data_IF_760468163844
#
_entry.id   IF_760468163844
#
_cell.length_a   1.000
_cell.length_b   1.000
_cell.length_c   1.000
_cell.angle_alpha   90.00
_cell.angle_beta   90.00
_cell.angle_gamma   90.00
#
_symmetry.space_group_name_H-M   'P 1'
#
loop_
_entity.id
_entity.type
_entity.pdbx_description
1 polymer ?
#
# COMPACT_ATOMS: atom_id res chain seq x y z
N UNK A 1 37.00 -17.07 12.07
CA UNK A 1 36.91 -16.68 13.54
C UNK A 1 35.30 -15.95 13.36
N UNK A 2 35.04 -15.10 12.26
CA UNK A 2 33.95 -14.56 12.46
C UNK A 2 32.99 -16.02 11.63
N UNK A 3 32.85 -16.62 10.72
CA UNK A 3 31.80 -17.86 10.56
C UNK A 3 31.60 -18.40 12.07
N UNK A 4 32.38 -18.79 13.01
CA UNK A 4 32.10 -19.71 13.99
C UNK A 4 31.42 -18.53 15.30
N UNK A 5 30.95 -17.01 15.04
CA UNK A 5 30.49 -16.37 15.88
C UNK A 5 29.21 -16.05 15.54
N UNK A 6 29.29 -15.91 14.59
CA UNK A 6 27.67 -16.26 13.32
C UNK A 6 26.91 -17.54 13.97
N UNK A 7 27.75 -18.85 14.10
CA UNK A 7 26.87 -20.24 14.51
C UNK A 7 26.85 -20.06 15.65
N UNK A 8 27.73 -19.84 16.46
CA UNK A 8 27.09 -19.28 18.15
C UNK A 8 26.58 -18.58 18.15
N UNK A 9 25.98 -17.11 17.55
CA UNK A 9 25.35 -16.30 18.14
C UNK A 9 23.81 -17.33 17.53
N UNK A 10 23.40 -17.86 16.24
CA UNK A 10 22.56 -18.73 15.48
C UNK A 10 21.93 -19.48 16.77
N UNK A 11 22.76 -20.38 17.48
CA UNK A 11 22.94 -21.68 18.40
C UNK A 11 22.22 -20.45 19.32
N UNK A 12 22.81 -19.96 19.88
CA UNK A 12 22.29 -19.07 21.33
C UNK A 12 20.88 -18.42 21.00
N UNK A 13 20.30 -17.80 19.78
CA UNK A 13 19.23 -17.11 19.83
C UNK A 13 18.42 -17.92 19.77
N UNK A 14 18.53 -19.55 18.92
CA UNK A 14 17.63 -20.63 18.81
C UNK A 14 17.26 -21.22 20.32
N UNK A 15 18.27 -21.25 21.39
CA UNK A 15 18.18 -21.42 22.61
C UNK A 15 17.00 -20.61 23.35
N UNK A 16 17.47 -19.37 23.12
CA UNK A 16 16.34 -18.43 23.51
C UNK A 16 14.55 -18.16 22.76
N UNK A 17 14.69 -18.90 21.67
CA UNK A 17 13.18 -19.04 20.96
C UNK A 17 13.47 -17.36 20.12
N UNK A 18 14.95 -17.34 19.59
CA UNK A 18 14.49 -16.07 18.76
C UNK A 18 15.41 -16.74 17.61
N UNK A 19 14.05 -16.07 16.66
CA UNK A 19 15.03 -16.68 15.15
C UNK A 19 15.71 -15.04 14.64
N UNK A 20 16.40 -15.65 13.63
CA UNK A 20 17.57 -14.67 13.51
C UNK A 20 17.28 -14.26 11.49
N UNK A 21 17.60 -12.98 11.49
CA UNK A 21 17.73 -12.34 9.75
C UNK A 21 18.81 -11.94 9.97
N UNK A 22 19.13 -12.40 8.65
CA UNK A 22 21.08 -11.39 8.40
C UNK A 22 20.88 -10.70 7.52
N UNK A 23 21.05 -9.41 7.39
CA UNK A 23 21.13 -8.64 6.42
C UNK A 23 22.26 -7.93 6.15
N UNK A 24 22.43 -7.99 5.05
CA UNK A 24 23.90 -7.65 4.47
C UNK A 24 23.14 -6.51 3.26
N UNK A 25 23.72 -5.29 3.23
CA UNK A 25 23.84 -4.10 2.04
C UNK A 25 24.69 -3.96 1.19
N UNK A 26 24.53 -3.68 0.28
CA UNK A 26 26.16 -3.73 -0.60
C UNK A 26 26.15 -2.83 -1.78
N UNK A 27 26.95 -1.87 -2.40
CA UNK A 27 26.88 -1.64 -3.90
C UNK A 27 28.30 -2.01 -4.43
N UNK A 28 28.23 -1.25 -5.85
CA UNK A 28 29.59 -1.94 -6.57
C UNK A 28 30.87 -2.17 -6.54
N UNK A 29 31.28 -0.77 -4.94
CA UNK A 29 32.50 -0.97 -4.24
C UNK A 29 32.36 -1.73 -3.26
N UNK A 30 31.21 -2.71 -2.67
CA UNK A 30 31.20 -3.23 -1.53
C UNK A 30 31.45 -2.05 -0.36
N UNK A 31 31.13 -0.96 -0.54
CA UNK A 31 31.44 -0.12 0.74
C UNK A 31 30.49 1.17 0.89
N UNK A 32 28.81 0.30 1.02
CA UNK A 32 27.70 0.88 1.24
C UNK A 32 27.84 2.13 2.38
N UNK A 33 27.42 3.06 2.25
CA UNK A 33 27.23 4.35 3.43
C UNK A 33 26.47 3.59 3.91
N UNK A 34 27.23 4.31 5.70
CA UNK A 34 26.37 4.06 7.06
C UNK A 34 24.99 4.11 6.88
N UNK A 35 24.37 5.38 6.77
CA UNK A 35 22.86 5.84 6.41
C UNK A 35 22.31 5.69 5.69
N UNK A 36 22.80 4.81 4.42
CA UNK A 36 21.62 4.22 3.35
C UNK A 36 21.58 2.56 3.62
N UNK A 37 22.63 2.36 4.31
CA UNK A 37 22.66 0.91 4.97
C UNK A 37 21.94 1.00 6.34
N UNK A 38 21.47 1.44 7.10
CA UNK A 38 20.72 1.63 8.13
C UNK A 38 19.19 2.03 7.86
N UNK A 39 19.27 2.92 6.41
CA UNK A 39 17.73 3.31 6.29
C UNK A 39 17.82 1.78 5.75
N UNK A 40 18.14 1.11 4.57
CA UNK A 40 17.89 0.18 4.03
C UNK A 40 16.98 -1.29 5.04
N UNK A 41 17.44 -1.82 5.91
CA UNK A 41 17.33 -2.31 6.94
C UNK A 41 16.56 -1.59 7.41
N UNK A 42 16.15 -0.26 7.95
CA UNK A 42 14.71 -0.03 8.67
C UNK A 42 13.79 -0.09 7.73
N UNK A 43 13.41 0.28 6.62
CA UNK A 43 12.76 0.28 5.35
C UNK A 43 12.69 -1.43 5.28
N UNK A 44 13.39 -2.06 5.46
CA UNK A 44 13.21 -3.96 5.18
C UNK A 44 12.14 -4.16 6.49
N UNK A 45 12.34 -3.78 7.68
CA UNK A 45 11.56 -4.28 8.56
C UNK A 45 10.10 -3.69 8.40
N UNK A 46 9.86 -1.72 7.93
CA UNK A 46 8.84 -1.66 7.67
C UNK A 46 8.07 -2.07 6.58
N UNK A 47 8.78 -2.98 5.84
CA UNK A 47 7.89 -3.86 4.92
C UNK A 47 7.70 -5.28 5.57
N UNK A 48 8.24 -5.68 6.21
CA UNK A 48 7.84 -7.23 7.39
C UNK A 48 6.78 -6.57 7.42
N UNK A 49 6.91 -5.53 8.99
CA UNK A 49 5.67 -5.29 9.44
C UNK A 49 4.65 -5.11 8.90
N UNK A 50 4.40 -4.25 7.90
CA UNK A 50 3.27 -3.80 6.86
C UNK A 50 2.86 -5.36 6.13
N UNK A 51 3.78 -6.16 5.57
CA UNK A 51 3.05 -7.09 5.32
C UNK A 51 3.03 -8.26 6.14
N UNK A 52 3.27 -8.30 7.40
CA UNK A 52 2.87 -9.59 9.06
C UNK A 52 1.20 -8.79 9.14
N UNK A 53 1.20 -7.92 9.60
CA UNK A 53 -0.22 -7.43 9.53
C UNK A 53 -1.07 -7.23 8.33
N UNK A 54 -0.67 -7.59 7.24
CA UNK A 54 -1.68 -7.61 6.07
C UNK A 54 -2.11 -9.23 5.88
N UNK A 55 -1.12 -10.32 6.29
CA UNK A 55 -1.38 -11.73 6.29
C UNK A 55 -2.01 -11.96 7.57
N UNK A 56 -1.81 -11.75 8.94
CA UNK A 56 -2.70 -11.48 10.18
C UNK A 56 -3.92 -11.35 10.15
N UNK A 57 -4.44 -9.27 9.99
CA UNK A 57 -5.27 -9.19 9.70
C UNK A 57 -5.97 -9.10 8.75
N UNK A 58 -5.30 -9.09 7.54
CA UNK A 58 -6.71 -9.22 6.22
C UNK A 58 -6.35 -8.34 5.95
N UNK A 59 -6.54 -7.34 4.75
CA UNK A 59 -6.68 -6.60 3.67
C UNK A 59 -5.64 -5.36 4.06
N UNK A 60 -4.57 -4.80 3.58
CA UNK A 60 -4.41 -3.47 3.96
C UNK A 60 -4.22 -2.31 3.32
N UNK A 61 -5.04 -1.12 3.52
CA UNK A 61 -4.94 -0.22 2.18
C UNK A 61 -3.96 1.03 2.33
N UNK A 62 -3.34 1.22 3.72
CA UNK A 62 -2.21 1.61 4.13
C UNK A 62 -1.14 0.82 4.29
N UNK A 63 -0.22 1.52 4.29
CA UNK A 63 0.98 0.79 5.09
C UNK A 63 1.53 1.51 6.91
N UNK A 64 0.12 1.43 7.46
CA UNK A 64 0.35 1.81 8.49
C UNK A 64 0.08 0.83 9.61
N UNK A 65 1.28 0.29 10.55
CA UNK A 65 1.80 -0.37 11.69
C UNK A 65 1.66 -0.41 12.95
N UNK A 66 0.25 -1.08 13.35
CA UNK A 66 -0.28 -0.65 14.96
C UNK A 66 0.35 -1.38 15.26
N UNK A 67 0.68 -0.59 16.95
CA UNK A 67 1.93 -1.15 17.67
C UNK A 67 1.80 -2.84 17.92
N UNK A 68 0.95 -3.20 18.35
CA UNK A 68 1.13 -4.48 18.66
C UNK A 68 1.55 -5.46 17.51
N UNK A 69 1.69 -5.13 15.78
CA UNK A 69 2.27 -5.53 14.92
C UNK A 69 3.77 -5.36 14.95
N UNK A 70 3.61 -3.84 15.46
CA UNK A 70 5.19 -3.31 15.96
C UNK A 70 5.92 -4.24 16.51
N UNK A 71 5.40 -4.30 17.56
CA UNK A 71 6.45 -4.80 18.64
C UNK A 71 6.69 -6.77 18.41
N UNK A 72 5.59 -7.31 17.56
CA UNK A 72 5.64 -8.82 17.09
C UNK A 72 6.81 -8.88 16.09
N UNK A 73 7.03 -7.60 14.99
CA UNK A 73 8.23 -7.60 14.24
C UNK A 73 9.27 -7.05 13.95
N UNK A 74 9.40 -6.46 15.28
CA UNK A 74 10.66 -5.41 15.79
C UNK A 74 12.14 -6.33 15.32
N UNK A 75 13.08 -6.00 14.89
CA UNK A 75 13.75 -6.70 14.94
C UNK A 75 14.83 -6.01 15.77
N UNK A 76 15.41 -6.85 16.83
CA UNK A 76 16.59 -6.29 17.85
C UNK A 76 18.11 -6.21 17.28
N UNK A 77 18.83 -5.76 17.11
CA UNK A 77 20.26 -5.98 17.00
C UNK A 77 20.98 -6.60 17.90
N UNK A 78 21.68 -7.54 16.85
CA UNK A 78 22.92 -8.30 17.48
C UNK A 78 23.65 -7.85 17.50
N UNK A 79 24.44 -8.41 16.17
CA UNK A 79 25.72 -7.58 15.96
C UNK A 79 26.17 -7.53 14.06
N UNK A 80 27.39 -6.71 14.10
CA UNK A 80 27.59 -6.40 13.01
C UNK A 80 29.44 -7.20 12.57
N UNK A 81 29.62 -7.51 11.03
CA UNK A 81 30.06 -8.34 10.52
C UNK A 81 30.81 -7.97 9.53
N UNK A 82 31.86 -8.16 9.06
CA UNK A 82 33.07 -7.39 7.81
C UNK A 82 32.59 -7.76 6.65
N UNK A 83 32.77 -7.25 5.29
CA UNK A 83 32.82 -7.27 4.07
C UNK A 83 31.64 -6.56 3.46
N UNK A 84 31.25 -5.49 3.80
CA UNK A 84 29.90 -4.78 3.83
C UNK A 84 28.79 -5.01 4.15
N UNK A 85 28.29 -4.30 4.88
CA UNK A 85 27.05 -3.46 5.98
C UNK A 85 26.23 -4.47 6.24
N UNK A 86 26.79 -5.61 7.56
CA UNK A 86 26.33 -6.96 7.04
C UNK A 86 25.62 -6.81 8.69
N UNK A 87 24.66 -7.59 9.05
CA UNK A 87 23.92 -6.84 10.65
C UNK A 87 23.64 -8.05 10.89
N UNK A 88 23.76 -8.63 12.00
CA UNK A 88 22.75 -9.95 12.39
C UNK A 88 21.27 -9.21 13.29
N UNK A 89 20.62 -9.88 12.91
CA UNK A 89 19.65 -9.28 13.50
C UNK A 89 18.83 -10.14 14.55
N UNK A 90 17.97 -9.88 15.20
CA UNK A 90 16.94 -11.24 16.09
C UNK A 90 15.46 -10.66 16.21
N UNK A 91 14.48 -11.71 15.97
CA UNK A 91 13.60 -11.22 16.51
C UNK A 91 12.80 -12.44 17.25
N UNK A 92 12.02 -11.80 18.26
CA UNK A 92 11.25 -12.91 19.07
C UNK A 92 10.19 -13.86 18.72
N UNK A 93 10.15 -14.85 18.92
CA UNK A 93 9.29 -16.09 18.31
C UNK A 93 9.26 -16.82 19.80
N UNK A 94 8.51 -16.05 20.04
CA UNK A 94 7.95 -16.84 21.69
C UNK A 94 7.53 -18.25 21.35
N UNK A 95 7.90 -19.44 22.08
CA UNK A 95 7.24 -20.51 21.49
C UNK A 95 6.09 -20.96 22.60
N UNK A 96 5.34 -20.16 21.92
CA UNK A 96 3.75 -19.90 22.89
C UNK A 96 2.76 -20.87 21.39
N UNK A 97 2.90 -22.08 21.32
CA UNK A 97 2.21 -23.06 21.18
C UNK A 97 1.33 -23.47 19.99
N UNK A 98 1.65 -21.66 18.63
CA UNK A 98 1.15 -21.39 17.68
C UNK A 98 2.24 -20.77 16.99
N UNK A 99 2.42 -21.62 15.71
CA UNK A 99 3.61 -20.52 14.21
C UNK A 99 3.16 -19.14 14.00
N UNK A 100 4.16 -18.36 14.46
CA UNK A 100 4.23 -16.93 14.44
C UNK A 100 3.66 -16.04 13.20
N UNK A 101 3.51 -17.00 12.10
CA UNK A 101 3.22 -16.46 11.09
C UNK A 101 4.72 -15.38 10.72
N UNK A 102 5.72 -15.61 10.50
CA UNK A 102 6.95 -14.97 10.43
C UNK A 102 7.55 -15.45 9.07
N UNK A 103 7.84 -16.90 9.19
CA UNK A 103 7.77 -17.59 7.99
C UNK A 103 7.30 -17.46 6.92
N UNK A 104 5.94 -16.87 6.62
CA UNK A 104 4.88 -17.17 6.07
C UNK A 104 5.06 -15.59 4.96
N UNK A 105 5.37 -14.41 6.34
CA UNK A 105 5.72 -13.38 5.82
C UNK A 105 6.76 -12.78 5.38
N UNK A 106 8.11 -13.71 5.81
CA UNK A 106 9.12 -13.77 4.68
C UNK A 106 9.31 -14.33 3.93
N UNK A 107 8.91 -15.08 3.40
CA UNK A 107 8.45 -15.83 1.83
C UNK A 107 7.73 -14.85 1.53
N UNK A 108 6.79 -14.47 1.88
CA UNK A 108 6.12 -13.31 1.41
C UNK A 108 6.71 -12.39 0.86
N UNK A 109 7.18 -11.61 1.36
CA UNK A 109 8.66 -10.19 1.26
C UNK A 109 9.28 -10.97 0.15
N UNK A 110 9.94 -11.16 0.40
CA UNK A 110 10.59 -12.43 -0.74
C UNK A 110 10.35 -12.74 -2.12
N UNK A 111 8.86 -13.29 -1.93
CA UNK A 111 8.27 -13.70 -3.13
C UNK A 111 7.97 -12.49 -3.72
N UNK A 112 7.93 -11.01 -3.31
CA UNK A 112 7.42 -9.74 -3.92
C UNK A 112 8.16 -9.05 -4.14
N UNK A 113 9.44 -9.30 -3.46
CA UNK A 113 10.72 -8.88 -3.83
C UNK A 113 11.58 -9.20 -5.18
N UNK A 114 10.82 -10.17 -5.83
CA UNK A 114 11.24 -10.92 -7.24
C UNK A 114 10.42 -10.85 -8.27
N UNK A 115 9.38 -9.65 -7.83
CA UNK A 115 8.55 -9.64 -8.88
C UNK A 115 9.18 -9.04 -10.26
N UNK A 116 8.84 -9.21 -11.47
CA UNK A 116 9.41 -8.70 -12.54
C UNK A 116 8.35 -8.19 -13.37
N UNK A 117 7.36 -8.02 -12.90
CA UNK A 117 6.22 -6.88 -14.14
C UNK A 117 5.39 -6.89 -13.59
N UNK A 118 4.11 -6.32 -13.80
CA UNK A 118 2.80 -5.60 -13.32
C UNK A 118 1.98 -6.49 -12.66
N UNK A 119 1.18 -7.46 -13.59
CA UNK A 119 0.92 -8.69 -13.18
C UNK A 119 1.01 -9.67 -11.92
N UNK A 120 2.42 -9.60 -11.50
CA UNK A 120 3.01 -10.08 -10.29
C UNK A 120 2.40 -9.00 -9.17
N UNK A 121 3.01 -7.81 -9.18
CA UNK A 121 2.62 -6.57 -8.37
C UNK A 121 0.74 -6.84 -7.92
N UNK A 122 -0.12 -6.87 -9.22
CA UNK A 122 -1.27 -6.54 -8.90
C UNK A 122 -1.72 -8.10 -8.47
N UNK A 123 -1.33 -9.36 -8.39
CA UNK A 123 -1.68 -10.39 -7.80
C UNK A 123 -1.16 -10.55 -5.80
N UNK A 124 -0.10 -9.97 -5.92
CA UNK A 124 -0.02 -9.50 -4.85
C UNK A 124 -0.34 -8.38 -3.87
N UNK A 125 -0.90 -7.35 -4.70
CA UNK A 125 -1.91 -6.22 -4.41
C UNK A 125 -3.14 -6.74 -4.64
N UNK A 126 -3.47 -7.70 -4.63
CA UNK A 126 -5.26 -7.84 -4.52
C UNK A 126 -5.68 -9.06 -2.93
N UNK A 127 -4.47 -9.58 -3.05
CA UNK A 127 -4.38 -10.54 -1.70
C UNK A 127 -4.08 -10.12 -0.57
N UNK A 128 -3.02 -8.96 -0.38
CA UNK A 128 -2.29 -8.06 0.61
C UNK A 128 -2.84 -6.55 0.93
N UNK A 129 -3.32 -5.89 -0.36
CA UNK A 129 -3.72 -4.24 -0.57
C UNK A 129 -2.72 -4.10 -0.94
N UNK A 130 -2.90 -2.23 -1.11
CA UNK A 130 -1.79 -1.65 -1.23
C UNK A 130 -1.01 -0.77 -0.68
N UNK A 131 -1.05 -1.20 1.03
CA UNK A 131 -0.35 -0.94 1.69
C UNK A 131 1.37 -1.94 1.37
N UNK A 132 1.57 -2.72 1.63
CA UNK A 132 2.35 -3.85 1.84
C UNK A 132 3.08 -3.56 0.16
N UNK A 133 2.85 -3.28 -0.73
CA UNK A 133 2.62 -2.75 -2.18
C UNK A 133 3.62 -1.24 -2.51
N UNK A 134 3.20 -0.40 -1.44
CA UNK A 134 3.85 0.82 -0.92
C UNK A 134 5.23 0.68 -0.50
N UNK A 135 4.83 -0.14 0.74
CA UNK A 135 6.08 -0.43 1.31
C UNK A 135 7.33 -1.04 0.90
N UNK A 136 6.71 -1.78 -0.13
CA UNK A 136 7.45 -2.49 -1.00
C UNK A 136 8.74 -1.69 -1.79
N UNK A 137 7.65 -0.25 -2.77
CA UNK A 137 8.44 0.69 -3.52
C UNK A 137 9.44 1.37 -2.56
N UNK A 138 8.87 1.75 -1.73
CA UNK A 138 9.52 2.56 -0.57
C UNK A 138 11.14 2.00 -0.13
N UNK A 139 11.28 0.34 -0.13
CA UNK A 139 12.65 -0.39 0.22
C UNK A 139 13.08 -0.02 -0.97
N UNK A 140 12.64 -0.20 -2.25
CA UNK A 140 12.95 -0.71 -3.21
C UNK A 140 13.65 0.59 -4.05
N UNK A 141 12.94 1.76 -3.69
CA UNK A 141 13.65 3.31 -4.08
C UNK A 141 14.42 3.43 -3.08
N UNK A 142 14.76 3.47 -2.09
CA UNK A 142 15.68 3.73 -0.91
C UNK A 142 16.94 2.88 -1.45
N UNK A 143 16.99 1.91 -1.79
CA UNK A 143 17.95 0.97 -1.99
C UNK A 143 18.52 1.28 -3.95
N UNK A 144 17.64 1.55 -4.58
CA UNK A 144 18.03 2.41 -5.62
C UNK A 144 18.65 3.58 -5.79
N UNK A 145 17.87 4.34 -5.27
CA UNK A 145 18.16 5.63 -4.91
C UNK A 145 19.87 5.86 -4.48
N UNK A 146 19.93 4.89 -3.52
CA UNK A 146 21.60 4.75 -3.24
C UNK A 146 22.54 3.65 -3.78
N UNK A 147 22.06 3.13 -4.96
CA UNK A 147 22.75 1.64 -5.61
C UNK A 147 22.93 1.27 -4.52
N UNK A 148 22.16 0.18 -3.63
CA UNK A 148 22.56 -0.70 -2.79
C UNK A 148 21.97 -1.85 -3.63
N UNK A 149 22.03 -3.00 -3.42
CA UNK A 149 21.25 -4.58 -3.40
C UNK A 149 21.48 -5.11 -1.96
N UNK A 150 21.06 -6.10 -1.71
CA UNK A 150 20.54 -6.67 -0.12
C UNK A 150 20.55 -8.15 -0.67
N UNK A 151 21.54 -8.77 -0.10
CA UNK A 151 21.34 -9.91 0.42
C UNK A 151 21.05 -10.39 1.63
N UNK A 152 19.73 -11.23 2.49
CA UNK A 152 18.78 -11.81 3.20
C UNK A 152 19.15 -13.43 3.64
N UNK A 153 19.30 -13.30 4.55
CA UNK A 153 19.31 -14.84 5.15
C UNK A 153 18.05 -14.57 6.25
N UNK A 154 16.96 -15.93 6.67
CA UNK A 154 15.95 -16.28 7.07
C UNK A 154 16.58 -17.14 7.74
N UNK A 155 16.57 -17.37 8.97
CA UNK A 155 16.55 -18.48 9.81
C UNK A 155 15.89 -18.80 11.24
N UNK A 156 15.00 -20.21 11.37
CA UNK A 156 13.67 -20.06 12.48
C UNK A 156 14.84 -21.50 12.61
N UNK A 157 14.87 -21.22 14.08
CA UNK A 157 15.10 -22.68 15.11
C UNK A 157 16.79 -22.68 15.04
N UNK A 158 17.74 -22.29 13.92
CA UNK A 158 18.79 -22.80 13.64
C UNK A 158 18.90 -22.91 12.02
N UNK A 159 17.73 -23.20 11.54
CA UNK A 159 17.64 -24.03 10.35
C UNK A 159 17.40 -22.10 9.50
N UNK A 160 18.10 -21.96 7.79
CA UNK A 160 18.03 -21.53 6.70
C UNK A 160 16.59 -22.43 6.22
N UNK A 161 15.38 -20.52 6.68
CA UNK A 161 14.32 -20.94 5.94
C UNK A 161 13.78 -20.29 4.61
N UNK A 162 14.80 -19.30 3.78
CA UNK A 162 14.53 -18.75 2.67
C UNK A 162 16.04 -17.67 3.10
N UNK A 163 16.44 -17.24 1.62
CA UNK A 163 17.33 -16.43 1.14
C UNK A 163 16.83 -15.95 0.46
N UNK A 164 17.13 -14.27 0.14
CA UNK A 164 16.90 -12.96 -0.89
C UNK A 164 18.43 -12.31 -1.22
N UNK A 165 18.39 -12.52 -2.62
CA UNK A 165 19.56 -11.71 -2.85
C UNK A 165 18.80 -11.01 -4.19
N UNK A 166 19.47 -9.65 -4.23
CA UNK A 166 18.97 -8.65 -5.02
C UNK A 166 19.81 -8.04 -5.29
N UNK A 167 20.15 -7.57 -6.38
CA UNK A 167 21.29 -6.73 -6.72
C UNK A 167 20.51 -4.75 -7.26
N UNK A 168 21.73 -3.75 -7.12
CA UNK A 168 21.04 -2.46 -7.50
C UNK A 168 20.34 -2.57 -8.73
N UNK A 169 20.18 -3.19 -9.62
CA UNK A 169 19.49 -3.11 -10.87
C UNK A 169 18.58 -3.89 -10.80
N UNK A 170 18.06 -4.81 -9.97
CA UNK A 170 16.66 -5.61 -10.19
C UNK A 170 16.16 -4.43 -9.16
N UNK A 171 16.71 -3.90 -7.84
CA UNK A 171 15.81 -3.03 -7.12
C UNK A 171 15.28 -1.53 -7.63
N UNK A 172 16.09 -1.16 -8.67
CA UNK A 172 16.02 -0.39 -9.73
C UNK A 172 14.72 -0.56 -10.35
N UNK A 173 15.30 -1.95 -11.36
CA UNK A 173 13.64 -2.83 -11.77
C UNK A 173 12.11 -2.47 -11.37
N UNK A 174 11.94 -3.06 -9.81
CA UNK A 174 11.33 -3.27 -9.15
C UNK A 174 10.57 -2.01 -9.19
N UNK A 175 11.36 -1.01 -8.69
CA UNK A 175 10.66 0.51 -8.47
C UNK A 175 10.09 0.67 -9.75
N UNK A 176 10.40 0.54 -10.78
CA UNK A 176 9.94 1.19 -11.92
C UNK A 176 8.48 0.05 -12.29
N UNK A 177 8.74 -1.15 -12.04
CA UNK A 177 7.78 -2.15 -12.48
C UNK A 177 6.22 -1.77 -11.37
N UNK A 178 6.72 -1.46 -10.19
CA UNK A 178 5.80 -0.76 -9.01
C UNK A 178 5.20 0.40 -9.51
N UNK A 179 5.78 1.36 -9.89
CA UNK A 179 5.34 3.03 -10.26
C UNK A 179 4.65 2.80 -11.61
N UNK A 180 4.85 1.91 -12.52
CA UNK A 180 4.06 1.55 -13.68
C UNK A 180 2.85 0.91 -13.34
N UNK A 181 2.41 0.46 -11.69
CA UNK A 181 1.31 -0.07 -11.31
C UNK A 181 0.54 0.43 -10.93
N UNK A 182 -0.98 0.15 -11.08
CA UNK A 182 -2.23 1.17 -10.27
C UNK A 182 -3.39 -0.01 -10.72
N UNK A 183 -4.13 0.27 -9.73
CA UNK A 183 -5.87 -0.49 -10.12
C UNK A 183 -6.75 0.50 -10.21
N UNK A 184 -7.48 0.49 -10.98
CA UNK A 184 -8.56 1.35 -11.82
C UNK A 184 -9.83 0.95 -11.07
N UNK A 185 -10.80 0.97 -10.20
CA UNK A 185 -11.88 0.50 -9.44
C UNK A 185 -13.02 1.07 -10.20
N UNK A 186 -14.01 0.53 -10.85
CA UNK A 186 -15.35 1.65 -11.07
C UNK A 186 -16.54 0.66 -10.78
N UNK A 187 -16.99 1.85 -10.08
CA UNK A 187 -18.15 1.65 -9.00
C UNK A 187 -19.57 2.80 -9.26
N UNK A 188 -20.55 1.91 -10.44
CA UNK A 188 -22.02 2.49 -10.38
C UNK A 188 -22.39 2.79 -8.67
N UNK A 189 -23.24 3.92 -8.53
CA UNK A 189 -23.79 4.03 -6.87
C UNK A 189 -24.68 5.51 -7.53
N UNK A 190 -25.96 4.94 -6.78
CA UNK A 190 -27.13 6.00 -6.75
C UNK A 190 -26.65 7.13 -5.09
N UNK A 191 -27.22 8.20 -5.89
CA UNK A 191 -26.79 8.74 -4.47
C UNK A 191 -28.25 9.91 -4.15
N UNK A 192 -28.69 9.91 -3.22
CA UNK A 192 -28.94 11.24 -2.43
C UNK A 192 -28.72 12.26 -2.05
N UNK A 193 -29.22 13.44 -2.91
CA UNK A 193 -28.73 14.77 -2.36
C UNK A 193 -29.22 16.16 -2.87
N UNK A 194 -28.33 17.17 -2.62
CA UNK A 194 -28.96 18.41 -3.35
C UNK A 194 -27.51 19.10 -4.70
N UNK A 195 -28.21 18.49 -6.22
CA UNK A 195 -27.61 19.46 -6.84
C UNK A 195 -27.21 21.18 -6.87
N UNK A 196 -26.25 21.60 -6.65
CA UNK A 196 -25.95 23.24 -5.74
C UNK A 196 -25.24 24.09 -7.59
N UNK A 197 -24.81 23.15 -7.80
CA UNK A 197 -23.93 23.52 -9.76
C UNK A 197 -23.71 22.76 -10.18
N UNK A 198 -24.44 22.94 -11.76
CA UNK A 198 -24.29 22.59 -12.83
C UNK A 198 -23.29 23.11 -13.91
N UNK A 199 -21.99 23.28 -14.25
CA UNK A 199 -21.46 23.81 -15.83
C UNK A 199 -21.72 23.24 -16.59
N UNK A 200 -22.11 23.66 -17.60
CA UNK A 200 -22.21 23.01 -19.34
C UNK A 200 -21.18 22.59 -20.30
N UNK A 201 -20.60 24.41 -19.41
CA UNK A 201 -19.39 24.74 -20.77
C UNK A 201 -18.24 23.92 -20.22
N UNK A 202 -17.98 23.67 -19.16
CA UNK A 202 -16.70 22.62 -18.25
C UNK A 202 -17.15 21.30 -18.22
N UNK A 203 -18.52 21.18 -18.08
CA UNK A 203 -19.12 19.75 -17.49
C UNK A 203 -18.88 19.50 -16.03
N UNK A 204 -19.38 20.07 -15.38
CA UNK A 204 -18.24 20.02 -14.10
C UNK A 204 -19.69 19.97 -13.05
N UNK A 205 -20.19 19.43 -11.46
CA UNK A 205 -21.07 19.25 -10.97
C UNK A 205 -20.47 19.39 -9.43
N UNK A 206 -21.24 19.85 -8.82
CA UNK A 206 -21.18 19.78 -7.47
C UNK A 206 -22.73 19.09 -6.87
N UNK A 207 -22.58 18.16 -6.16
CA UNK A 207 -23.29 17.27 -5.32
C UNK A 207 -23.23 17.37 -4.24
N UNK A 208 -23.92 18.16 -3.09
CA UNK A 208 -24.11 18.32 -1.24
C UNK A 208 -25.10 17.09 -1.11
N UNK A 209 -24.48 16.66 -0.02
CA UNK A 209 -25.39 15.70 1.06
C UNK A 209 -25.50 15.87 2.11
N UNK A 210 -25.95 15.01 2.86
CA UNK A 210 -26.29 15.39 4.55
C UNK A 210 -25.09 14.97 5.20
N UNK A 211 -24.33 16.06 6.16
CA UNK A 211 -23.31 15.30 7.17
C UNK A 211 -21.88 14.41 5.91
N UNK A 212 -21.85 14.47 4.68
CA UNK A 212 -21.22 13.91 4.04
C UNK A 212 -20.21 15.18 2.89
N UNK A 213 -18.81 14.70 3.03
CA UNK A 213 -18.36 15.41 2.03
C UNK A 213 -18.75 16.12 0.51
N UNK A 214 -18.57 17.04 0.08
CA UNK A 214 -19.37 17.39 -1.40
C UNK A 214 -18.40 16.31 -2.07
N UNK A 215 -19.44 16.11 -3.42
CA UNK A 215 -19.05 15.31 -4.41
C UNK A 215 -18.85 16.36 -5.55
N UNK A 216 -17.55 16.63 -6.16
CA UNK A 216 -17.21 16.95 -7.51
C UNK A 216 -17.02 16.31 -8.42
N UNK A 217 -17.48 16.32 -9.82
CA UNK A 217 -17.18 15.33 -10.71
C UNK A 217 -17.55 16.09 -12.04
N UNK A 218 -17.06 15.55 -12.74
CA UNK A 218 -17.99 15.14 -14.44
C UNK A 218 -18.94 14.54 -14.92
N UNK A 219 -19.57 15.42 -16.03
CA UNK A 219 -20.78 14.97 -16.50
C UNK A 219 -20.73 15.03 -18.09
N UNK A 220 -21.44 13.84 -18.99
CA UNK A 220 -21.55 13.97 -20.11
C UNK A 220 -21.88 14.82 -20.91
N UNK A 221 -22.14 15.67 -21.71
CA UNK A 221 -22.76 16.91 -22.44
C UNK A 221 -24.06 16.31 -22.44
N UNK A 222 -24.95 15.28 -22.64
CA UNK A 222 -25.98 14.47 -22.91
C UNK A 222 -26.78 14.53 -21.61
N UNK A 223 -26.22 14.75 -20.73
CA UNK A 223 -27.01 14.25 -19.27
C UNK A 223 -27.16 15.95 -19.08
N UNK A 224 -26.71 17.19 -19.09
CA UNK A 224 -27.26 18.02 -18.26
C UNK A 224 -26.67 19.47 -19.55
N UNK A 225 -27.86 19.37 -20.63
CA UNK A 225 -27.46 20.19 -21.94
C UNK A 225 -28.59 21.63 -21.63
N UNK A 226 -28.61 22.26 -22.79
CA UNK A 226 -29.75 23.06 -22.93
C UNK A 226 -31.12 22.24 -23.08
N UNK A 227 -31.51 21.34 -23.27
CA UNK A 227 -32.44 20.75 -23.90
C UNK A 227 -33.16 19.93 -22.18
N UNK A 228 -31.80 19.49 -21.57
CA UNK A 228 -32.09 18.77 -20.77
C UNK A 228 -31.89 19.78 -19.03
N UNK A 229 -32.80 20.65 -19.24
CA UNK A 229 -32.12 21.93 -17.91
C UNK A 229 -32.85 21.31 -16.68
N UNK A 230 -31.68 21.16 -15.77
CA UNK A 230 -31.72 21.11 -14.45
C UNK A 230 -31.80 22.36 -13.01
N UNK A 231 -32.93 22.16 -12.53
CA UNK A 231 -33.35 23.55 -11.64
C UNK A 231 -31.95 23.24 -10.68
N UNK A 232 -31.67 24.30 -10.20
CA UNK A 232 -30.38 24.32 -9.53
C UNK A 232 -30.71 25.64 -8.83
N UNK A 233 -30.65 25.36 -7.14
CA UNK A 233 -30.05 24.06 -6.36
C UNK A 233 -31.44 22.99 -5.74
N UNK A 234 -31.30 22.19 -6.86
CA UNK A 234 -32.51 20.84 -6.68
C UNK A 234 -32.02 19.99 -5.89
N UNK A 235 -33.12 19.53 -5.02
CA UNK A 235 -32.96 17.84 -4.79
C UNK A 235 -33.24 16.97 -5.39
N UNK A 236 -32.10 16.39 -5.60
CA UNK A 236 -31.83 14.67 -6.88
C UNK A 236 -31.60 13.75 -6.27
N UNK A 237 -32.45 12.79 -6.96
CA UNK A 237 -31.23 11.21 -7.22
C UNK A 237 -30.32 11.34 -8.05
N UNK A 238 -28.95 11.26 -8.30
CA UNK A 238 -28.08 11.08 -8.56
C UNK A 238 -27.31 9.74 -8.90
N UNK A 239 -27.44 9.27 -10.51
CA UNK A 239 -26.69 7.95 -10.52
C UNK A 239 -25.33 8.44 -10.59
N UNK A 240 -24.30 8.04 -10.39
CA UNK A 240 -23.05 8.27 -10.17
C UNK A 240 -21.87 7.27 -10.26
N UNK A 241 -20.90 7.53 -11.42
CA UNK A 241 -19.63 6.29 -11.87
C UNK A 241 -18.45 6.96 -11.09
N UNK A 242 -18.89 6.25 -10.01
CA UNK A 242 -17.35 6.42 -8.63
C UNK A 242 -15.51 5.63 -9.36
N UNK A 243 -14.99 5.92 -9.65
CA UNK A 243 -13.70 5.64 -10.55
C UNK A 243 -12.55 6.25 -9.20
N UNK A 244 -12.32 4.76 -8.84
CA UNK A 244 -11.02 4.78 -7.89
C UNK A 244 -9.66 4.28 -8.49
N UNK A 245 -8.96 5.21 -8.39
CA UNK A 245 -7.50 4.65 -9.15
C UNK A 245 -6.56 4.53 -7.91
N UNK A 246 -5.86 3.84 -7.42
CA UNK A 246 -4.87 2.96 -6.56
C UNK A 246 -3.66 3.47 -7.18
N UNK A 247 -2.84 4.46 -7.05
CA UNK A 247 -0.83 4.41 -7.40
C UNK A 247 -0.55 3.96 -6.25
N UNK A 248 0.17 2.65 -6.40
CA UNK A 248 1.02 1.68 -5.55
C UNK A 248 2.07 2.17 -5.31
N UNK A 249 2.70 3.14 -5.62
CA UNK A 249 4.51 3.25 -5.27
C UNK A 249 4.02 4.64 -4.82
N UNK A 250 2.88 5.34 -4.84
CA UNK A 250 2.47 6.94 -3.70
C UNK A 250 1.47 6.65 -2.53
N UNK A 251 0.75 5.18 -2.69
CA UNK A 251 -0.15 5.00 -1.81
C UNK A 251 -1.40 5.49 -2.07
N UNK A 252 -1.49 6.70 -2.77
CA UNK A 252 -2.85 7.15 -2.91
C UNK A 252 -3.94 6.97 -3.78
N UNK A 253 -5.02 7.48 -3.60
CA UNK A 253 -6.24 7.18 -4.46
C UNK A 253 -6.73 8.07 -4.55
N UNK A 254 -6.96 8.12 -5.90
CA UNK A 254 -7.03 9.53 -6.75
C UNK A 254 -8.86 8.74 -6.60
N UNK A 255 -9.69 9.85 -6.60
CA UNK A 255 -11.21 9.79 -6.72
C UNK A 255 -11.96 10.52 -7.40
N UNK A 256 -12.08 9.94 -8.65
CA UNK A 256 -12.81 10.96 -9.78
C UNK A 256 -14.61 10.25 -9.15
N UNK A 257 -15.43 11.35 -10.05
CA UNK A 257 -16.80 10.77 -9.91
C UNK A 257 -17.33 11.23 -11.34
N UNK A 258 -17.92 10.53 -11.77
CA UNK A 258 -19.46 11.17 -13.14
C UNK A 258 -20.25 10.83 -13.10
N UNK A 259 -21.13 12.12 -13.42
CA UNK A 259 -22.51 11.95 -13.30
C UNK A 259 -23.17 11.35 -13.92
N UNK A 260 -24.11 10.18 -14.34
CA UNK A 260 -24.62 9.47 -15.34
C UNK A 260 -26.11 9.38 -15.85
N UNK A 261 -26.63 9.77 -14.90
CA UNK A 261 -28.17 10.30 -14.65
C UNK A 261 -28.55 11.02 -13.46
N UNK A 262 -29.73 11.84 -13.51
CA UNK A 262 -30.19 12.24 -12.66
C UNK A 262 -31.98 12.62 -12.67
N UNK A 263 -32.36 12.20 -11.52
CA UNK A 263 -33.91 12.71 -11.30
C UNK A 263 -33.95 13.05 -10.54
N UNK A 264 -34.77 14.64 -10.87
CA UNK A 264 -35.18 15.06 -10.42
C UNK A 264 -36.98 15.39 -9.92
N UNK A 265 -37.18 15.64 -8.50
CA UNK A 265 -38.75 15.33 -8.44
C UNK A 265 -39.29 16.46 -9.17
N UNK A 266 -40.17 16.26 -10.59
CA UNK A 266 -41.01 17.69 -11.26
C UNK A 266 -41.60 18.45 -10.59
N UNK A 267 -40.98 19.83 -9.99
CA UNK A 267 -41.46 20.82 -9.39
C UNK A 267 -43.16 20.76 -9.54
N UNK A 268 -43.30 20.35 -8.02
CA UNK A 268 -45.00 20.29 -7.30
C UNK A 268 -45.19 21.96 -8.27
N UNK A 269 -46.45 21.67 -9.35
CA UNK A 269 -47.08 22.65 -9.34
C UNK A 269 -47.92 22.84 -8.23
N UNK A 270 -47.32 23.99 -7.41
CA UNK A 270 -47.92 24.56 -6.93
C UNK A 270 -48.87 25.65 -7.09
N UNK A 271 -49.93 24.98 -7.59
CA UNK A 271 -51.64 25.04 -8.07
C UNK A 271 -52.18 26.39 -6.65
N UNK A 272 -52.06 27.51 -7.59
CA UNK A 272 -52.84 28.69 -7.17
C UNK A 272 -53.80 28.74 -6.02
N UNK A 273 -53.37 28.86 -4.39
CA UNK A 273 -54.75 30.30 -4.02
C UNK A 273 -54.77 31.09 -4.49
N UNK A 274 -55.23 31.03 -5.52
CA UNK A 274 -55.73 32.76 -5.71
C UNK A 274 -56.98 33.03 -5.28
N UNK A 275 -57.13 33.87 -4.35
CA UNK A 275 -58.02 34.22 -3.29
C UNK A 275 -59.42 34.21 -4.44
N UNK A 276 -60.17 33.71 -4.27
CA UNK A 276 -61.52 34.38 -4.21
C UNK A 276 -62.24 34.68 -2.81
N UNK A 277 -63.34 36.03 -3.12
CA UNK A 277 -64.07 36.37 -2.29
C UNK A 277 -64.27 36.17 -0.64
#
# INVERSE_FOLDING_TARGET
>A
MQEKLREQFVEAAAMIGHDVCQYRAFDEYERPKAAAAFGAIAEFQRLISVVYGALQHGYKQRATIPEHVARETAFDFGFGFHGSVGIMLTIRNAQELFETGLDDTISTVFSMSKSKNPSEVLHHAHRLGPGPINALYEWAAGNANNGLGAEIEWRHGGRVKGTLFVQPRELAHLRKVIDETSTVTEQTVTVEGKLIAADVETSKFKLKRKNLPLIRGLFDPEIIDEDHRVQLPARCTATLRKITTIKYSTGTEDVQWRLLAIDQPRGSELGNLDSQE
#
